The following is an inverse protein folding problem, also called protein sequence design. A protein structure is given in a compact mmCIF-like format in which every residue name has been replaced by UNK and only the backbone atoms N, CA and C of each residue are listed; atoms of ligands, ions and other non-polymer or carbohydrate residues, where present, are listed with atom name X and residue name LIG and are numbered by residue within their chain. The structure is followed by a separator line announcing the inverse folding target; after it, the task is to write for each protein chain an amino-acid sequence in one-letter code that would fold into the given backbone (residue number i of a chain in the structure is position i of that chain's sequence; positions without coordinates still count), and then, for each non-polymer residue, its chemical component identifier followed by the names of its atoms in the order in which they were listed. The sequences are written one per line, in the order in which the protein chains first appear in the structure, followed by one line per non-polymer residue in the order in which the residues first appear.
data_IF_667463178047
#
_entry.id   IF_667463178047
#
_cell.length_a   1.000
_cell.length_b   1.000
_cell.length_c   1.000
_cell.angle_alpha   90.00
_cell.angle_beta   90.00
_cell.angle_gamma   90.00
#
_symmetry.space_group_name_H-M   'P 1'
#
loop_
_entity.id
_entity.type
_entity.pdbx_description
1 polymer ?
#
# COMPACT_ATOMS: atom_id res chain seq x y z
N UNK A 1 -11.37 -2.49 -4.26
CA UNK A 1 -10.45 -2.11 -3.07
C UNK A 1 -10.52 -3.06 -2.04
N UNK A 2 -9.26 -3.39 -1.09
CA UNK A 2 -9.90 -3.96 0.15
C UNK A 2 -8.74 -4.68 0.03
N UNK A 3 -8.53 -5.72 1.22
CA UNK A 3 -7.77 -7.24 1.47
C UNK A 3 -8.16 -8.21 1.03
N UNK A 4 -7.94 -8.26 -0.71
CA UNK A 4 -8.52 -8.99 -1.69
C UNK A 4 -7.27 -10.02 -2.11
N UNK A 5 -6.04 -10.89 -1.56
CA UNK A 5 -5.78 -11.33 -2.92
C UNK A 5 -6.24 -12.47 -3.09
N UNK A 6 -5.67 -12.52 -4.47
CA UNK A 6 -6.43 -12.96 -5.56
C UNK A 6 -6.29 -14.58 -5.49
N UNK A 7 -5.30 -15.21 -4.67
CA UNK A 7 -4.71 -16.67 -3.97
C UNK A 7 -5.80 -16.66 -3.09
N UNK A 8 -6.47 -16.39 -2.12
CA UNK A 8 -7.16 -15.99 -1.25
C UNK A 8 -8.62 -16.58 -1.86
N UNK A 9 -8.70 -15.80 -2.61
CA UNK A 9 -10.42 -15.57 -3.35
C UNK A 9 -10.37 -17.07 -4.07
N UNK A 10 -9.20 -17.44 -5.12
CA UNK A 10 -9.20 -18.60 -5.91
C UNK A 10 -9.38 -20.06 -5.15
N UNK A 11 -8.88 -20.11 -3.62
CA UNK A 11 -9.31 -20.56 -2.75
C UNK A 11 -10.65 -20.86 -1.85
N UNK A 12 -11.29 -20.14 -2.38
CA UNK A 12 -12.56 -19.67 -1.36
C UNK A 12 -12.35 -18.88 0.31
N UNK A 13 -11.95 -18.44 0.06
CA UNK A 13 -11.43 -18.28 1.83
C UNK A 13 -12.25 -16.97 1.67
N UNK A 14 -12.72 -16.73 2.70
CA UNK A 14 -13.45 -15.88 3.04
C UNK A 14 -12.83 -14.17 3.18
N UNK A 15 -13.23 -12.86 2.24
CA UNK A 15 -12.26 -11.88 1.71
C UNK A 15 -13.86 -10.99 1.85
N UNK A 16 -13.52 -10.28 2.22
CA UNK A 16 -14.09 -8.65 2.16
C UNK A 16 -13.66 -7.52 1.22
N UNK A 17 -14.72 -7.51 0.21
CA UNK A 17 -14.11 -6.24 -0.92
C UNK A 17 -14.74 -4.92 -0.86
N UNK A 18 -14.36 -4.17 -0.97
CA UNK A 18 -14.94 -2.97 -1.39
C UNK A 18 -15.13 -2.48 -2.76
N UNK A 19 -16.10 -1.63 -3.02
CA UNK A 19 -16.86 -1.43 -4.04
C UNK A 19 -17.19 0.01 -3.44
N UNK A 20 -16.51 1.14 -4.10
CA UNK A 20 -16.96 2.87 -4.22
C UNK A 20 -16.78 3.07 -5.80
N UNK A 21 -17.87 4.09 -5.33
CA UNK A 21 -18.37 4.94 -6.63
C UNK A 21 -19.60 5.90 -6.72
N UNK A 22 -19.66 7.40 -7.35
CA UNK A 22 -20.42 8.11 -7.40
C UNK A 22 -22.01 7.35 -7.98
N UNK A 23 -21.94 6.61 -8.74
CA UNK A 23 -23.15 5.64 -9.32
C UNK A 23 -24.35 4.79 -8.36
N UNK A 24 -24.80 5.03 -7.24
CA UNK A 24 -25.23 4.18 -6.89
C UNK A 24 -25.73 2.87 -7.46
N UNK A 25 -26.56 2.96 -8.44
CA UNK A 25 -27.42 2.01 -9.11
C UNK A 25 -25.96 0.95 -9.34
N UNK A 26 -24.96 1.60 -10.46
CA UNK A 26 -23.86 0.47 -10.68
C UNK A 26 -23.35 -0.11 -9.88
N UNK A 27 -22.79 0.51 -8.54
CA UNK A 27 -22.24 -0.20 -7.42
C UNK A 27 -23.43 -1.09 -7.16
N UNK A 28 -24.53 -0.92 -6.75
CA UNK A 28 -25.50 -2.49 -6.29
C UNK A 28 -25.30 -3.26 -7.60
N UNK A 29 -25.51 -2.70 -8.58
CA UNK A 29 -25.21 -3.99 -9.88
C UNK A 29 -24.00 -4.87 -9.47
N UNK A 30 -23.02 -3.93 -9.23
CA UNK A 30 -21.46 -4.65 -8.53
C UNK A 30 -21.65 -5.28 -7.34
N UNK A 31 -22.38 -5.07 -6.38
CA UNK A 31 -21.92 -5.29 -5.45
C UNK A 31 -22.96 -7.13 -5.97
N UNK A 32 -23.92 -7.26 -5.85
CA UNK A 32 -24.67 -8.25 -6.68
C UNK A 32 -23.75 -9.00 -7.33
N UNK A 33 -22.90 -8.71 -8.26
CA UNK A 33 -22.60 -9.39 -9.67
C UNK A 33 -21.74 -10.36 -8.28
N UNK A 34 -21.12 -9.50 -7.54
CA UNK A 34 -19.79 -9.92 -6.94
C UNK A 34 -19.81 -11.04 -5.90
N UNK A 35 -20.85 -11.04 -4.66
CA UNK A 35 -21.24 -11.40 -3.79
C UNK A 35 -21.55 -12.80 -3.80
N UNK A 36 -20.57 -13.71 -2.90
CA UNK A 36 -21.03 -15.20 -2.81
C UNK A 36 -20.62 -15.66 -1.47
N UNK A 37 -21.32 -16.78 -1.37
CA UNK A 37 -20.61 -17.30 0.06
C UNK A 37 -19.52 -17.11 0.31
N UNK A 38 -18.14 -16.67 0.03
CA UNK A 38 -17.12 -16.35 0.72
C UNK A 38 -16.58 -15.04 0.66
N UNK A 39 -16.87 -14.65 -0.28
CA UNK A 39 -16.91 -12.73 -1.12
C UNK A 39 -18.13 -12.23 -0.44
N UNK A 40 -17.68 -11.39 0.76
CA UNK A 40 -18.47 -9.94 1.76
C UNK A 40 -18.27 -8.78 0.40
N UNK A 41 -19.47 -8.56 -0.19
CA UNK A 41 -18.95 -7.04 -0.98
C UNK A 41 -19.44 -5.91 0.21
N UNK A 42 -18.97 -4.57 0.63
CA UNK A 42 -19.10 -3.54 1.16
C UNK A 42 -19.56 -2.47 0.13
N UNK A 43 -20.03 -2.01 0.36
CA UNK A 43 -19.99 -0.58 -0.36
C UNK A 43 -19.49 0.88 0.63
N UNK A 44 -18.73 1.72 -0.01
CA UNK A 44 -17.97 2.49 0.70
C UNK A 44 -18.35 3.97 -0.08
N UNK A 45 -18.13 5.10 0.16
CA UNK A 45 -18.23 6.55 -0.26
C UNK A 45 -17.79 7.10 -0.50
N UNK A 46 -16.51 6.74 -0.54
CA UNK A 46 -15.52 7.59 -0.73
C UNK A 46 -14.53 6.91 -1.61
N UNK A 47 -14.73 7.11 -3.06
CA UNK A 47 -14.19 6.34 -4.08
C UNK A 47 -12.74 7.32 -4.16
N UNK A 48 -12.38 8.74 -4.53
CA UNK A 48 -11.81 9.02 -4.03
C UNK A 48 -10.73 8.41 -3.09
N UNK A 49 -10.71 8.22 -2.22
CA UNK A 49 -9.51 7.81 -0.88
C UNK A 49 -9.93 6.37 -1.02
N UNK A 50 -10.66 5.75 -1.97
CA UNK A 50 -10.39 4.04 -2.08
C UNK A 50 -9.23 4.30 -2.71
N UNK A 51 -9.37 5.16 -3.91
CA UNK A 51 -8.49 4.73 -5.18
C UNK A 51 -6.73 5.21 -4.44
N UNK A 52 -6.79 6.60 -3.86
CA UNK A 52 -5.59 6.47 -3.21
C UNK A 52 -4.86 5.82 -2.32
N UNK A 53 -5.38 4.77 -1.54
CA UNK A 53 -5.25 4.29 -0.49
C UNK A 53 -4.87 2.83 -0.90
N UNK A 54 -5.64 2.67 -2.02
CA UNK A 54 -5.41 1.49 -3.25
C UNK A 54 -3.70 1.22 -3.82
N UNK A 55 -3.38 2.88 -4.05
CA UNK A 55 -2.65 3.45 -4.51
C UNK A 55 -1.17 2.89 -3.39
N UNK A 56 -1.31 3.99 -2.51
CA UNK A 56 -0.51 3.91 -1.36
C UNK A 56 -0.08 3.02 -0.61
N UNK A 57 -0.83 1.96 -0.12
CA UNK A 57 -0.52 0.75 -0.03
C UNK A 57 0.64 -0.30 -0.69
N UNK A 58 0.45 -0.16 -2.20
CA UNK A 58 1.25 -0.57 -3.21
C UNK A 58 2.79 -0.19 -2.99
N UNK A 59 3.24 1.28 -2.32
CA UNK A 59 4.14 2.14 -2.29
C UNK A 59 4.89 1.30 -0.90
N UNK A 60 4.01 1.63 0.09
CA UNK A 60 4.19 1.37 1.44
C UNK A 60 4.14 -0.49 1.58
N UNK A 61 3.96 -1.01 0.69
CA UNK A 61 3.94 -2.96 0.94
C UNK A 61 5.75 -2.77 0.34
N UNK A 62 6.20 -1.78 -0.52
CA UNK A 62 7.72 -1.98 -0.96
C UNK A 62 8.39 -1.30 -0.11
N UNK A 63 8.31 -0.30 1.03
CA UNK A 63 9.06 -0.32 1.79
C UNK A 63 8.74 -1.36 3.27
N UNK A 64 8.08 -2.12 3.18
CA UNK A 64 7.72 -2.95 4.23
C UNK A 64 8.60 -4.24 3.69
N UNK A 65 8.61 -4.58 2.54
CA UNK A 65 9.30 -5.60 2.01
C UNK A 65 10.91 -5.34 2.00
N UNK A 66 11.46 -3.92 1.95
CA UNK A 66 12.78 -3.56 1.93
C UNK A 66 13.25 -3.76 3.36
N UNK A 67 12.79 -3.52 4.18
CA UNK A 67 12.75 -3.76 5.59
C UNK A 67 12.94 -5.29 6.20
N UNK A 68 12.04 -5.83 5.52
CA UNK A 68 11.97 -7.45 5.30
C UNK A 68 13.60 -7.91 4.92
N UNK A 69 13.63 -7.59 3.85
CA UNK A 69 14.67 -7.63 3.11
C UNK A 69 16.49 -7.32 3.84
N UNK A 70 16.11 -6.66 4.08
CA UNK A 70 17.21 -5.83 5.33
C UNK A 70 17.43 -7.14 6.83
N UNK A 71 16.88 -8.06 6.62
CA UNK A 71 16.79 -8.34 7.96
C UNK A 71 16.48 -7.57 9.19
N UNK A 72 15.57 -7.00 9.58
CA UNK A 72 14.53 -6.09 10.02
C UNK A 72 13.66 -7.13 10.95
N UNK A 73 13.58 -7.38 11.93
CA UNK A 73 12.18 -8.23 12.96
C UNK A 73 10.84 -7.36 12.95
N UNK A 74 9.82 -8.05 13.24
CA UNK A 74 8.51 -7.79 13.34
C UNK A 74 8.19 -6.43 13.85
N UNK A 75 9.00 -6.43 14.78
CA UNK A 75 8.53 -5.10 15.88
C UNK A 75 8.98 -3.57 14.71
N UNK A 76 9.80 -3.78 14.59
CA UNK A 76 10.12 -2.63 13.52
C UNK A 76 9.16 -2.46 12.37
N UNK A 77 8.55 -3.42 11.32
CA UNK A 77 8.05 -3.73 10.69
C UNK A 77 6.31 -2.66 11.26
N UNK A 78 6.01 -3.30 12.04
CA UNK A 78 4.96 -2.82 12.59
C UNK A 78 4.95 -1.00 13.04
N UNK A 79 6.16 -0.65 13.74
CA UNK A 79 6.37 0.69 13.92
C UNK A 79 5.97 1.44 12.45
N UNK A 80 6.88 0.70 10.95
CA UNK A 80 6.65 1.42 10.25
C UNK A 80 5.13 1.50 9.15
N UNK A 81 4.42 0.20 9.93
CA UNK A 81 3.02 0.26 9.05
C UNK A 81 2.40 1.16 9.79
N UNK A 82 2.47 1.12 11.36
CA UNK A 82 1.67 2.01 12.46
C UNK A 82 1.95 4.08 11.44
N UNK A 83 3.32 4.22 10.97
CA UNK A 83 3.67 5.65 10.55
C UNK A 83 3.00 5.54 9.17
N UNK A 84 3.34 4.77 8.22
CA UNK A 84 2.63 4.71 7.20
C UNK A 84 0.93 5.19 6.79
N UNK A 85 0.31 4.57 7.91
CA UNK A 85 -0.89 4.72 8.21
C UNK A 85 -1.44 6.50 8.39
N UNK A 86 -0.42 7.00 9.16
CA UNK A 86 -0.57 8.09 9.49
C UNK A 86 -0.04 9.32 8.08
N UNK A 87 0.98 8.70 7.43
CA UNK A 87 1.21 9.34 6.07
C UNK A 87 0.12 9.51 5.40
N UNK A 88 -0.69 8.13 5.02
CA UNK A 88 -1.64 8.07 4.36
C UNK A 88 -2.92 8.31 4.55
N UNK A 89 -3.38 8.71 6.20
CA UNK A 89 -4.44 9.59 6.73
C UNK A 89 -3.74 11.51 6.16
N UNK A 90 -2.31 11.61 6.24
CA UNK A 90 -2.44 12.93 6.27
C UNK A 90 -2.63 13.22 4.60
N UNK A 91 -2.40 12.30 3.59
CA UNK A 91 -2.03 12.82 2.55
C UNK A 91 -3.33 12.65 1.59
N UNK A 92 -4.74 11.53 2.23
CA UNK A 92 -6.13 11.56 2.05
C UNK A 92 -6.87 13.35 2.34
N UNK A 93 -6.53 13.25 3.49
CA UNK A 93 -6.93 14.68 4.11
C UNK A 93 -6.35 15.98 3.24
N UNK A 94 -5.46 16.25 2.84
CA UNK A 94 -5.08 17.01 1.86
C UNK A 94 -5.44 16.56 0.54
N UNK A 95 -5.80 15.68 0.24
CA UNK A 95 -6.20 15.46 -1.08
C UNK A 95 -7.53 15.61 -1.02
N UNK A 96 -8.63 15.71 -0.47
CA UNK A 96 -10.34 16.25 -0.61
C UNK A 96 -10.47 16.41 0.84
N UNK A 97 -11.76 16.89 1.12
CA UNK A 97 -12.52 17.46 2.38
C UNK A 97 -13.01 16.33 2.69
N UNK A 98 -12.85 14.66 2.59
CA UNK A 98 -13.83 13.80 3.10
C UNK A 98 -13.56 13.50 4.49
N UNK A 99 -14.67 13.19 5.34
CA UNK A 99 -14.49 12.72 6.58
C UNK A 99 -14.25 11.29 6.19
N UNK A 100 -13.27 10.46 7.09
CA UNK A 100 -12.81 9.21 6.64
C UNK A 100 -12.56 8.60 7.91
N UNK A 101 -13.17 7.43 8.22
CA UNK A 101 -12.48 6.50 9.46
C UNK A 101 -11.12 5.42 8.74
N UNK A 102 -10.12 6.29 9.12
CA UNK A 102 -8.98 5.91 8.36
C UNK A 102 -8.48 3.82 8.99
N UNK A 103 -9.62 3.64 9.70
CA UNK A 103 -9.44 2.34 9.87
C UNK A 103 -10.23 1.49 9.33
N UNK A 104 -11.10 1.97 8.60
CA UNK A 104 -12.16 0.59 7.84
C UNK A 104 -10.82 0.14 6.95
N UNK A 105 -10.81 -1.66 6.60
CA UNK A 105 -10.84 -2.55 5.93
C UNK A 105 -10.80 -1.89 4.36
N UNK A 106 -10.87 -0.73 3.99
CA UNK A 106 -11.14 -0.16 2.53
C UNK A 106 -9.66 1.05 2.61
N UNK A 107 -8.95 1.17 3.71
CA UNK A 107 -7.81 1.48 4.13
C UNK A 107 -7.17 1.15 5.32
N UNK A 108 -7.02 0.74 6.00
CA UNK A 108 -5.81 -0.15 6.94
C UNK A 108 -5.98 -1.43 7.00
N UNK A 109 -6.83 -1.90 6.37
CA UNK A 109 -7.31 -3.61 6.28
C UNK A 109 -6.23 -3.88 4.97
N UNK A 110 -6.36 -3.47 3.83
CA UNK A 110 -5.38 -3.79 2.43
C UNK A 110 -4.33 -3.39 2.56
N UNK A 111 -3.86 -2.08 3.86
CA UNK A 111 -2.37 -1.54 4.12
C UNK A 111 -2.15 -3.02 4.33
N UNK A 112 -3.00 -3.67 5.61
CA UNK A 112 -2.17 -4.81 6.81
C UNK A 112 -1.97 -5.74 5.97
N UNK A 113 -2.93 -6.20 5.21
CA UNK A 113 -2.44 -7.81 4.41
C UNK A 113 -1.49 -7.04 3.26
N UNK A 114 -1.35 -6.47 2.71
CA UNK A 114 -0.08 -5.91 1.58
C UNK A 114 1.31 -5.62 2.52
N UNK A 115 1.18 -5.11 3.85
CA UNK A 115 2.27 -5.16 4.43
C UNK A 115 2.71 -6.44 4.79
N UNK A 116 2.02 -7.66 5.54
CA UNK A 116 2.33 -8.67 5.83
C UNK A 116 2.37 -9.80 5.17
N UNK A 117 1.62 -10.02 3.81
CA UNK A 117 1.28 -11.50 3.33
C UNK A 117 2.36 -11.26 2.25
N UNK A 118 2.63 -12.49 2.26
CA UNK A 118 4.05 -13.18 1.17
C UNK A 118 2.79 -13.10 -0.36
N UNK A 119 1.81 -13.20 -0.28
CA UNK A 119 1.37 -12.83 -1.36
C UNK A 119 1.59 -11.53 -1.99
N UNK A 120 1.94 -10.53 -1.50
CA UNK A 120 2.04 -9.23 -2.05
C UNK A 120 3.04 -9.16 -2.31
N UNK A 121 3.18 -9.31 -3.92
CA UNK A 121 4.11 -8.74 -4.88
C UNK A 121 5.13 -7.40 -5.22
N UNK A 122 4.21 -6.62 -3.92
CA UNK A 122 5.20 -5.11 -3.78
C UNK A 122 6.18 -5.26 -2.48
N UNK A 123 5.82 -6.03 -1.50
CA UNK A 123 6.27 -6.93 -0.38
C UNK A 123 7.87 -7.64 -0.67
N UNK A 124 7.29 -8.51 -1.80
CA UNK A 124 8.21 -9.54 -2.43
C UNK A 124 9.58 -8.27 -3.15
N UNK A 125 9.11 -7.58 -4.12
CA UNK A 125 9.92 -6.59 -4.90
C UNK A 125 10.64 -5.75 -3.88
N UNK A 126 10.87 -5.00 -2.53
CA UNK A 126 10.85 -4.56 -1.62
C UNK A 126 11.88 -5.59 -0.95
N UNK A 127 11.48 -6.67 -0.94
CA UNK A 127 12.55 -7.74 0.00
C UNK A 127 13.61 -7.87 -1.21
N UNK A 128 13.54 -7.99 -2.22
CA UNK A 128 14.62 -8.18 -3.42
C UNK A 128 15.49 -7.17 -3.37
N UNK A 129 15.20 -5.76 -3.31
CA UNK A 129 15.68 -4.33 -3.76
C UNK A 129 16.39 -4.69 -1.71
N UNK A 130 15.72 -5.02 -0.86
CA UNK A 130 16.71 -4.30 0.60
C UNK A 130 17.63 -5.69 0.55
N UNK A 131 17.79 -6.57 0.27
CA UNK A 131 18.61 -7.94 -0.20
C UNK A 131 20.14 -7.39 -0.91
N UNK A 132 19.86 -6.19 -1.85
CA UNK A 132 20.57 -5.37 -2.34
C UNK A 132 20.78 -5.71 -3.64
N UNK A 133 19.34 -6.51 -4.30
CA UNK A 133 18.95 -6.42 -6.11
C UNK A 133 18.87 -5.10 -6.32
N UNK A 134 19.23 -5.17 -8.09
CA UNK A 134 19.34 -4.07 -8.68
C UNK A 134 17.66 -3.85 -9.22
N UNK A 135 16.95 -2.82 -9.57
CA UNK A 135 16.07 -2.76 -9.57
C UNK A 135 15.60 -3.66 -10.81
N UNK A 136 16.66 -3.70 -11.96
CA UNK A 136 15.99 -4.45 -13.24
C UNK A 136 16.31 -5.96 -12.86
N UNK A 137 16.81 -6.24 -11.95
CA UNK A 137 17.34 -7.53 -11.34
C UNK A 137 16.26 -8.26 -10.65
N UNK A 138 15.38 -7.34 -9.92
CA UNK A 138 14.21 -7.72 -9.22
C UNK A 138 12.79 -7.54 -10.26
N UNK A 139 12.77 -6.82 -10.81
CA UNK A 139 11.73 -6.88 -11.86
C UNK A 139 12.08 -8.37 -13.23
N UNK A 140 13.22 -8.53 -13.89
CA UNK A 140 13.45 -9.87 -14.26
C UNK A 140 12.86 -10.89 -13.35
N UNK A 141 13.07 -10.91 -12.03
CA UNK A 141 12.71 -12.00 -11.53
C UNK A 141 11.43 -12.30 -10.84
N UNK A 142 10.60 -11.44 -11.51
CA UNK A 142 9.15 -11.16 -10.99
C UNK A 142 8.27 -11.93 -12.35
N UNK A 143 7.50 -12.82 -11.83
CA UNK A 143 6.47 -12.92 -13.26
C UNK A 143 5.36 -12.07 -13.05
N UNK A 144 5.46 -10.82 -11.76
CA UNK A 144 4.36 -10.05 -12.08
C UNK A 144 5.16 -8.78 -11.81
N UNK A 145 3.95 -7.64 -12.20
CA UNK A 145 4.53 -6.13 -11.87
C UNK A 145 4.24 -5.44 -10.65
N UNK A 146 5.18 -5.31 -10.09
CA UNK A 146 4.85 -4.64 -8.71
C UNK A 146 4.50 -2.74 -9.06
N UNK A 147 3.33 -2.58 -8.81
CA UNK A 147 2.72 -0.98 -9.49
C UNK A 147 3.56 -0.11 -8.65
N UNK A 148 3.61 -0.58 -6.85
CA UNK A 148 4.14 0.05 -6.31
C UNK A 148 5.11 0.93 -6.52
N UNK A 149 5.86 0.34 -7.45
CA UNK A 149 7.34 0.50 -8.04
C UNK A 149 7.33 2.03 -9.02
N UNK A 150 5.75 2.09 -9.78
CA UNK A 150 6.24 3.71 -10.71
C UNK A 150 5.13 4.47 -9.61
N UNK A 151 4.38 3.63 -8.86
CA UNK A 151 3.28 4.53 -8.30
C UNK A 151 4.22 4.99 -7.15
N UNK A 152 5.12 4.86 -6.39
CA UNK A 152 5.63 5.85 -5.49
C UNK A 152 6.25 7.18 -6.58
N UNK A 153 7.08 7.33 -7.45
CA UNK A 153 7.10 8.37 -8.47
C UNK A 153 5.93 9.54 -8.37
N UNK A 154 4.72 9.10 -8.66
CA UNK A 154 3.62 10.05 -8.37
C UNK A 154 2.66 9.90 -6.88
N UNK A 155 3.09 9.74 -6.20
CA UNK A 155 2.60 9.83 -5.08
C UNK A 155 3.36 10.65 -4.51
N UNK A 156 5.10 10.72 -4.85
CA UNK A 156 5.72 11.23 -4.18
C UNK A 156 5.99 12.89 -4.84
N UNK A 157 5.44 13.23 -6.11
CA UNK A 157 5.04 14.58 -6.94
C UNK A 157 3.33 15.26 -6.31
N UNK A 158 2.69 14.47 -5.96
CA UNK A 158 1.52 14.46 -5.22
C UNK A 158 1.11 15.55 -3.96
N UNK A 159 2.04 14.77 -3.26
CA UNK A 159 2.94 14.89 -1.59
C UNK A 159 3.21 15.82 -1.56
N UNK A 160 4.39 16.33 -2.55
CA UNK A 160 4.92 17.64 -2.73
C UNK A 160 3.97 18.86 -2.89
N UNK A 161 2.77 18.73 -3.86
CA UNK A 161 1.33 20.03 -4.49
C UNK A 161 1.00 19.82 -3.29
N UNK A 162 0.67 19.15 -2.55
CA UNK A 162 -0.22 18.78 -1.20
C UNK A 162 0.80 19.63 0.26
N UNK A 163 1.82 19.27 0.26
CA UNK A 163 2.58 20.05 1.19
C UNK A 163 2.25 18.76 1.97
N UNK A 164 2.16 17.31 2.25
CA UNK A 164 2.29 16.72 3.04
C UNK A 164 3.60 16.20 3.42
N UNK A 165 4.27 15.74 4.48
CA UNK A 165 5.14 15.08 4.96
C UNK A 165 4.80 13.82 4.96
N UNK A 166 5.55 13.44 4.18
CA UNK A 166 5.09 11.26 3.97
C UNK A 166 6.79 10.84 3.94
N UNK A 167 7.31 11.12 4.99
CA UNK A 167 8.93 10.64 5.23
C UNK A 167 9.33 9.29 4.48
N UNK A 168 8.43 7.79 4.72
CA UNK A 168 8.56 6.71 4.29
C UNK A 168 8.10 6.27 2.88
N UNK A 169 7.40 7.30 1.98
CA UNK A 169 7.05 7.13 0.77
C UNK A 169 7.88 8.34 0.38
N UNK A 170 8.80 8.99 0.76
CA UNK A 170 9.94 10.00 0.58
C UNK A 170 11.18 8.92 0.38
N UNK A 171 11.71 8.31 1.37
CA UNK A 171 12.66 7.21 1.77
C UNK A 171 12.59 6.27 0.59
N UNK A 172 11.06 5.47 0.44
CA UNK A 172 10.89 4.99 -0.59
C UNK A 172 11.35 5.46 -2.12
N UNK A 173 11.06 6.39 -2.30
CA UNK A 173 11.36 7.11 -3.73
C UNK A 173 12.69 7.24 -4.14
N UNK A 174 13.53 7.87 -3.12
CA UNK A 174 15.19 7.82 -2.81
C UNK A 174 15.60 6.62 -3.59
N UNK A 175 14.91 5.19 -2.77
CA UNK A 175 15.54 4.18 -2.93
C UNK A 175 15.32 3.55 -4.05
N UNK A 176 14.42 4.06 -4.68
CA UNK A 176 14.16 3.27 -5.92
C UNK A 176 14.54 4.06 -7.41
N UNK A 177 14.43 5.58 -7.10
CA UNK A 177 14.92 6.37 -8.46
C UNK A 177 16.25 7.37 -7.92
N UNK A 178 16.78 7.21 -6.85
CA UNK A 178 17.96 8.26 -6.63
C UNK A 178 18.91 7.26 -6.54
N UNK A 179 18.99 5.94 -6.43
CA UNK A 179 19.57 5.06 -6.06
C UNK A 179 20.41 5.54 -4.14
N UNK A 180 19.44 6.23 -3.59
CA UNK A 180 19.74 6.10 -2.25
C UNK A 180 19.90 4.72 -1.50
N UNK A 181 21.19 4.52 -0.75
CA UNK A 181 21.37 3.23 0.23
C UNK A 181 19.99 3.14 0.99
N UNK A 182 19.01 1.78 0.93
CA UNK A 182 18.18 1.31 2.14
C UNK A 182 18.65 1.77 3.30
N UNK A 183 19.72 1.29 3.85
CA UNK A 183 20.29 1.20 5.09
C UNK A 183 20.47 2.82 5.17
N UNK A 184 21.49 3.56 4.79
CA UNK A 184 21.02 5.03 5.33
C UNK A 184 19.58 5.66 5.43
N UNK A 185 18.83 5.13 4.01
CA UNK A 185 16.89 6.05 4.47
C UNK A 185 16.47 5.45 5.68
N UNK A 186 16.59 4.30 5.78
CA UNK A 186 16.10 3.70 7.29
C UNK A 186 16.31 4.21 8.28
N UNK A 187 17.58 4.38 8.51
CA UNK A 187 18.56 4.92 9.35
C UNK A 187 18.19 6.66 10.05
N UNK A 188 17.92 6.86 8.72
CA UNK A 188 16.90 8.42 8.61
C UNK A 188 15.91 8.70 9.00
N UNK A 189 14.69 7.42 8.80
CA UNK A 189 14.11 7.36 9.29
C UNK A 189 13.50 7.41 10.39
N UNK A 190 14.24 6.77 11.54
CA UNK A 190 14.36 6.23 12.93
C UNK A 190 13.93 7.41 13.71
N UNK A 191 14.57 8.46 13.36
CA UNK A 191 14.38 10.21 14.30
C UNK A 191 13.32 10.89 13.66
N UNK A 192 12.27 10.19 12.75
CA UNK A 192 10.96 10.47 12.49
C UNK A 192 9.89 9.59 12.47
N UNK A 193 10.21 8.22 13.09
CA UNK A 193 9.19 7.50 13.58
C UNK A 193 8.76 8.07 14.66
N UNK A 194 7.50 7.60 15.01
CA UNK A 194 6.67 8.29 16.83
C UNK A 194 5.97 6.05 16.97
#
# INVERSE_FOLDING_TARGET
AGPCHAEEIAMNRKTFLTVAGNNNAAVQRMITAITSPYLKVINNGDPVGVEYAAILKNVIGIACGIIKGMNYGDNFLAVIVSNSMREVKAFLEASDNHQRDINDSAYFGDLLVTAYSEYSRNRTFGQMIGRGYSIPMAEGRMNMVAEGYPAVRGIYKLAKQFEVNMPIVNATYRILYKQASPYNEFKLLENSLR
#
